data_IF_216365179469
#
_entry.id   IF_216365179469
#
_cell.length_a   1.000
_cell.length_b   1.000
_cell.length_c   1.000
_cell.angle_alpha   90.00
_cell.angle_beta   90.00
_cell.angle_gamma   90.00
#
_symmetry.space_group_name_H-M   'P 1'
#
loop_
_entity.id
_entity.type
_entity.pdbx_description
1 polymer ?
#
# COMPACT_ATOMS: atom_id res chain seq x y z
N UNK A 1 2.93 4.46 16.77
CA UNK A 1 1.96 4.15 16.03
C UNK A 1 1.57 5.41 15.23
N UNK A 2 0.78 6.64 16.18
CA UNK A 2 0.28 7.71 15.76
C UNK A 2 1.10 8.68 15.12
N UNK A 3 2.32 8.70 15.81
CA UNK A 3 3.09 9.61 14.44
C UNK A 3 3.75 9.08 13.56
N UNK A 4 3.46 7.79 13.08
CA UNK A 4 3.89 7.15 11.65
C UNK A 4 2.86 7.78 11.18
N UNK A 5 1.81 7.34 11.13
CA UNK A 5 0.25 7.34 10.35
C UNK A 5 0.17 8.96 10.04
N UNK A 6 0.47 10.05 10.84
CA UNK A 6 0.31 11.07 10.63
C UNK A 6 1.12 12.07 9.87
N UNK A 7 2.55 11.36 9.63
CA UNK A 7 3.92 11.23 8.63
C UNK A 7 3.37 10.65 7.11
N UNK A 8 2.74 9.44 7.03
CA UNK A 8 2.61 8.91 5.72
C UNK A 8 1.22 9.27 5.63
N UNK A 9 -0.11 9.80 6.09
CA UNK A 9 -0.97 11.11 6.11
C UNK A 9 -1.11 12.03 5.04
N UNK A 10 0.45 12.65 6.08
CA UNK A 10 0.39 14.10 5.48
C UNK A 10 1.24 13.76 3.73
N UNK A 11 1.69 12.88 3.40
CA UNK A 11 2.03 12.58 2.22
C UNK A 11 1.31 11.79 1.35
N UNK A 12 0.73 10.87 1.51
CA UNK A 12 -0.83 10.43 1.34
C UNK A 12 -1.83 10.87 0.97
N UNK A 13 -2.31 12.00 1.98
CA UNK A 13 -3.76 12.59 1.50
C UNK A 13 -3.49 12.95 0.33
N UNK A 14 -2.45 14.19 0.06
CA UNK A 14 -2.24 15.18 -1.12
C UNK A 14 -2.08 14.44 -2.09
N UNK A 15 -1.62 13.27 -2.20
CA UNK A 15 -1.05 12.66 -3.48
C UNK A 15 -2.21 11.94 -3.95
N UNK A 16 -2.97 11.30 -3.24
CA UNK A 16 -4.51 10.46 -3.54
C UNK A 16 -5.41 11.97 -4.34
N UNK A 17 -5.53 13.01 -3.75
CA UNK A 17 -6.44 13.65 -4.04
C UNK A 17 -5.76 14.48 -5.51
N UNK A 18 -4.31 14.20 -5.70
CA UNK A 18 -4.05 14.71 -7.02
C UNK A 18 -4.51 13.95 -8.02
N UNK A 19 -4.74 12.49 -7.28
CA UNK A 19 -4.54 11.01 -8.54
C UNK A 19 -6.28 10.99 -8.71
N UNK A 20 -7.13 11.59 -7.32
CA UNK A 20 -8.59 11.46 -7.66
C UNK A 20 -8.66 12.54 -8.89
N UNK A 21 -8.59 13.86 -8.79
CA UNK A 21 -8.70 14.87 -9.98
C UNK A 21 -7.91 15.21 -11.18
N UNK A 22 -7.24 13.67 -11.17
CA UNK A 22 -7.09 13.72 -13.20
C UNK A 22 -7.73 12.14 -13.03
N UNK A 23 -7.86 11.87 -12.20
CA UNK A 23 -9.45 10.49 -12.32
C UNK A 23 -10.86 10.61 -13.24
N UNK A 24 -11.26 10.70 -14.36
CA UNK A 24 -12.55 11.52 -14.93
C UNK A 24 -13.45 10.08 -14.57
N UNK A 25 -14.23 9.70 -15.16
CA UNK A 25 -15.62 9.52 -14.43
C UNK A 25 -15.16 7.66 -14.02
N UNK A 26 -14.57 7.15 -14.84
CA UNK A 26 -14.05 6.00 -14.49
C UNK A 26 -13.31 5.59 -12.77
N UNK A 27 -12.72 6.79 -11.95
CA UNK A 27 -12.06 6.95 -11.02
C UNK A 27 -10.70 6.62 -11.35
N UNK A 28 -9.22 6.49 -10.11
CA UNK A 28 -8.18 6.34 -10.29
C UNK A 28 -7.85 5.00 -10.67
N UNK A 29 -7.18 4.49 -11.32
CA UNK A 29 -6.34 3.24 -11.64
C UNK A 29 -6.24 2.84 -10.34
N UNK A 30 -5.71 1.65 -11.13
CA UNK A 30 -5.39 0.53 -9.29
C UNK A 30 -3.27 0.64 -9.09
N UNK A 31 -2.93 0.67 -10.83
CA UNK A 31 -1.47 1.20 -10.23
C UNK A 31 -1.20 2.79 -9.41
N UNK A 32 -1.99 3.77 -9.99
CA UNK A 32 -1.73 5.12 -9.29
C UNK A 32 -2.34 4.93 -8.19
N UNK A 33 -3.20 3.96 -7.34
CA UNK A 33 -3.74 3.81 -6.19
C UNK A 33 -2.31 3.28 -5.41
N UNK A 34 -2.10 2.49 -6.01
CA UNK A 34 -0.27 1.43 -5.31
C UNK A 34 0.60 2.78 -5.48
N UNK A 35 0.71 2.65 -6.58
CA UNK A 35 1.78 4.18 -6.53
C UNK A 35 1.79 5.24 -5.16
N UNK A 36 0.72 5.96 -5.01
CA UNK A 36 0.34 6.45 -4.11
C UNK A 36 1.42 6.27 -2.65
N UNK A 37 0.35 5.00 -2.34
CA UNK A 37 0.92 4.31 -1.10
C UNK A 37 2.08 3.48 -1.07
N UNK A 38 2.68 2.94 -2.12
CA UNK A 38 4.09 2.65 -2.03
C UNK A 38 4.80 4.27 -1.78
N UNK A 39 4.49 4.93 -2.55
CA UNK A 39 5.11 6.41 -2.13
C UNK A 39 5.15 6.93 -0.99
N UNK A 40 4.47 7.03 -0.42
CA UNK A 40 4.03 7.57 0.88
C UNK A 40 4.71 6.85 1.87
N UNK A 41 4.23 5.46 1.89
CA UNK A 41 5.22 4.44 2.77
C UNK A 41 6.88 4.42 2.69
N UNK A 42 7.48 4.79 1.55
CA UNK A 42 8.85 5.06 1.29
C UNK A 42 9.52 6.79 1.48
N UNK A 43 8.48 7.16 2.20
CA UNK A 43 8.66 8.31 2.83
C UNK A 43 9.61 8.23 3.90
N UNK A 44 9.37 7.71 4.64
CA UNK A 44 9.56 6.99 5.85
C UNK A 44 11.11 6.32 5.46
N UNK A 45 11.47 5.88 4.09
CA UNK A 45 13.18 5.58 4.16
C UNK A 45 14.38 6.69 4.47
N UNK A 46 13.65 7.68 4.16
CA UNK A 46 14.53 9.58 4.23
C UNK A 46 15.51 9.25 5.66
N UNK A 47 15.14 8.66 6.78
CA UNK A 47 15.60 8.87 7.82
C UNK A 47 15.92 7.53 8.77
N UNK A 48 16.25 7.47 9.83
CA UNK A 48 16.74 6.00 10.67
C UNK A 48 15.23 6.10 11.31
N UNK A 49 14.60 7.37 12.14
CA UNK A 49 13.57 6.99 12.70
C UNK A 49 12.54 6.47 11.51
N UNK A 50 12.36 6.40 10.67
CA UNK A 50 11.46 6.07 9.89
C UNK A 50 11.68 4.55 9.29
N UNK A 51 12.70 4.72 8.91
CA UNK A 51 13.55 3.24 8.95
C UNK A 51 13.27 2.27 10.16
N UNK A 52 13.37 2.90 11.65
CA UNK A 52 12.82 1.67 12.54
C UNK A 52 11.80 1.84 12.85
N UNK A 53 10.98 2.60 12.69
CA UNK A 53 9.27 2.53 12.27
C UNK A 53 8.78 1.25 11.03
N UNK A 54 8.91 1.47 9.84
CA UNK A 54 8.88 0.33 9.40
C UNK A 54 9.30 -0.69 9.45
N UNK A 55 10.32 -1.44 10.20
CA UNK A 55 10.99 -2.79 10.59
C UNK A 55 9.39 -3.17 11.75
N UNK A 56 9.23 -2.25 12.40
CA UNK A 56 8.43 -2.57 13.35
C UNK A 56 7.28 -2.35 13.05
N UNK A 57 6.22 -2.03 12.20
CA UNK A 57 5.37 -2.09 11.44
C UNK A 57 4.93 -3.49 10.82
N UNK A 58 5.75 -3.48 10.11
CA UNK A 58 5.83 -4.86 9.03
C UNK A 58 5.38 -5.83 9.70
N UNK A 59 5.78 -5.75 11.12
CA UNK A 59 5.40 -7.19 11.75
C UNK A 59 4.39 -6.67 12.48
N UNK A 60 3.90 -6.07 12.82
CA UNK A 60 2.19 -5.43 13.04
C UNK A 60 1.43 -5.46 12.28
N UNK A 61 1.41 -5.98 11.00
CA UNK A 61 0.13 -5.57 9.86
C UNK A 61 -0.66 -6.71 9.85
N UNK A 62 -1.08 -7.06 10.86
CA UNK A 62 -2.79 -8.05 10.78
C UNK A 62 -4.06 -6.92 11.44
N UNK A 63 -3.96 -5.87 11.14
CA UNK A 63 -5.04 -4.96 11.82
C UNK A 63 -5.78 -4.06 11.22
N UNK A 64 -5.58 -4.35 9.61
CA UNK A 64 -5.95 -3.05 8.69
C UNK A 64 -7.70 -3.09 8.75
N UNK A 65 -8.29 -3.91 9.39
CA UNK A 65 -9.84 -4.14 9.44
C UNK A 65 -10.45 -4.36 7.77
N UNK A 66 -9.67 -4.56 6.80
CA UNK A 66 -10.28 -4.89 5.39
C UNK A 66 -10.70 -6.23 5.24
N UNK A 67 -10.47 -7.13 5.81
CA UNK A 67 -11.21 -8.58 5.62
C UNK A 67 -13.11 -8.36 6.39
N UNK A 68 -12.98 -7.81 7.36
CA UNK A 68 -13.93 -7.47 7.82
C UNK A 68 -14.85 -5.97 7.49
N UNK A 69 -14.09 -5.29 6.36
CA UNK A 69 -14.64 -3.82 5.88
C UNK A 69 -15.11 -3.13 7.39
N UNK A 70 -14.76 -3.51 8.54
CA UNK A 70 -14.83 -2.07 9.27
C UNK A 70 -13.20 -1.83 10.01
N UNK A 71 -12.91 -0.41 9.47
CA UNK A 71 -11.99 0.11 9.76
C UNK A 71 -11.16 0.06 10.81
N UNK A 72 -9.65 -0.49 11.23
CA UNK A 72 -9.52 -0.45 12.82
C UNK A 72 -9.42 0.94 12.91
N UNK A 73 -9.94 1.36 14.44
CA UNK A 73 -10.30 3.14 14.68
C UNK A 73 -9.08 3.65 14.68
N UNK A 74 -7.98 3.14 14.21
CA UNK A 74 -6.76 4.29 13.95
C UNK A 74 -6.63 4.83 12.06
N UNK A 75 -7.58 3.93 11.67
CA UNK A 75 -7.58 4.10 10.10
C UNK A 75 -8.92 4.40 9.74
N UNK A 76 -10.08 4.62 10.83
CA UNK A 76 -11.26 5.07 10.37
C UNK A 76 -11.09 6.66 10.21
N UNK A 77 -11.47 7.26 9.15
CA UNK A 77 -11.65 8.70 8.28
C UNK A 77 -10.31 8.99 7.66
N UNK A 78 -9.41 7.95 7.45
CA UNK A 78 -8.08 8.34 7.28
C UNK A 78 -7.86 8.77 5.54
N UNK A 79 -6.96 8.80 4.90
CA UNK A 79 -6.61 9.04 3.58
C UNK A 79 -6.24 7.60 3.39
N UNK A 80 -5.31 6.85 4.32
CA UNK A 80 -5.29 5.14 3.67
C UNK A 80 -6.35 4.76 3.34
N UNK A 81 -7.61 4.38 4.42
CA UNK A 81 -8.52 3.98 4.18
C UNK A 81 -9.43 4.04 2.91
N UNK A 82 -9.70 4.93 2.96
CA UNK A 82 -10.00 6.27 1.21
C UNK A 82 -9.25 5.41 0.17
N UNK A 83 -8.13 5.16 0.21
CA UNK A 83 -6.83 4.91 -0.91
C UNK A 83 -7.56 3.41 -0.77
N UNK A 84 -7.78 2.50 0.24
CA UNK A 84 -8.32 1.17 0.46
C UNK A 84 -9.66 0.99 -0.42
N UNK A 85 -10.27 1.79 0.05
CA UNK A 85 -11.72 1.50 -0.64
C UNK A 85 -11.63 1.73 -1.87
N UNK A 86 -10.69 2.78 -2.81
CA UNK A 86 -10.66 2.85 -4.03
C UNK A 86 -10.27 1.32 -4.96
N UNK A 87 -9.40 1.38 -4.58
CA UNK A 87 -8.20 -0.46 -4.68
C UNK A 87 -9.23 -1.30 -4.84
N UNK A 88 -10.70 -1.54 -3.47
CA UNK A 88 -11.74 -2.39 -3.72
C UNK A 88 -12.38 -2.30 -5.00
N UNK A 89 -12.71 -0.93 -4.75
CA UNK A 89 -13.68 -0.57 -5.96
C UNK A 89 -13.08 -0.92 -7.29
N UNK A 90 -11.94 -0.48 -7.93
CA UNK A 90 -11.11 -0.62 -9.29
C UNK A 90 -10.73 -2.43 -8.89
N UNK A 91 -10.81 -3.16 -8.21
CA UNK A 91 -10.84 -4.46 -8.57
C UNK A 91 -12.22 -5.37 -8.75
N UNK A 92 -13.12 -4.55 -7.97
CA UNK A 92 -14.67 -4.80 -8.32
C UNK A 92 -14.91 -4.79 -10.16
N UNK A 93 -14.44 -3.62 -10.42
CA UNK A 93 -14.61 -3.12 -11.89
C UNK A 93 -13.50 -4.24 -12.73
N UNK A 94 -12.73 -4.94 -12.17
CA UNK A 94 -12.04 -5.52 -12.98
C UNK A 94 -11.84 -7.28 -12.61
N UNK A 95 -13.65 -7.22 -12.15
CA UNK A 95 -14.27 -8.90 -12.21
C UNK A 95 -13.94 -9.39 -10.71
N UNK A 96 -13.29 -9.89 -9.75
CA UNK A 96 -13.12 -10.54 -9.12
C UNK A 96 -14.10 -10.11 -7.99
N UNK A 97 -14.19 -11.44 -7.41
CA UNK A 97 -14.93 -11.90 -6.42
C UNK A 97 -14.78 -11.27 -5.64
N UNK A 98 -15.55 -10.94 -4.26
CA UNK A 98 -15.30 -9.56 -3.30
C UNK A 98 -13.98 -10.28 -2.60
N UNK A 99 -14.56 -11.98 -2.05
CA UNK A 99 -13.37 -12.40 -0.93
C UNK A 99 -12.54 -12.27 -1.27
N UNK A 100 -12.07 -12.63 -2.68
CA UNK A 100 -10.55 -12.87 -3.11
C UNK A 100 -9.93 -11.15 -3.23
N UNK A 101 -10.70 -9.92 -3.56
CA UNK A 101 -10.53 -8.64 -3.42
C UNK A 101 -10.04 -8.24 -2.08
N UNK A 102 -10.63 -8.53 -1.16
CA UNK A 102 -10.45 -8.06 0.34
C UNK A 102 -9.05 -8.52 0.50
N UNK A 103 -9.23 -10.19 0.42
CA UNK A 103 -7.96 -11.47 0.48
C UNK A 103 -6.75 -10.66 -0.11
N UNK A 104 -6.68 -10.32 -1.49
CA UNK A 104 -5.45 -9.95 -1.96
C UNK A 104 -4.89 -8.35 -2.13
N UNK A 105 -5.97 -6.94 -1.28
CA UNK A 105 -5.20 -6.10 -0.82
C UNK A 105 -4.92 -5.88 0.77
N UNK A 106 -5.24 -6.89 1.52
CA UNK A 106 -4.54 -7.41 2.73
C UNK A 106 -3.25 -7.83 2.34
N UNK A 107 -3.56 -8.66 1.62
CA UNK A 107 -1.37 -9.78 1.48
C UNK A 107 -0.93 -8.15 0.70
N UNK A 108 -1.52 -7.44 0.01
CA UNK A 108 -0.49 -6.25 -1.02
C UNK A 108 0.16 -5.34 0.25
N UNK A 109 -0.52 -4.93 1.07
CA UNK A 109 -0.16 -4.51 2.37
C UNK A 109 0.85 -4.70 2.92
N UNK A 110 0.70 -6.21 3.12
CA UNK A 110 1.82 -6.97 4.13
C UNK A 110 3.15 -7.23 3.01
N UNK A 111 2.99 -7.32 2.15
CA UNK A 111 3.87 -7.15 1.16
C UNK A 111 4.57 -6.17 0.89
N UNK A 112 4.01 -5.10 0.33
CA UNK A 112 4.67 -3.51 0.36
C UNK A 112 5.48 -3.10 1.92
N UNK A 113 4.95 -3.20 3.19
CA UNK A 113 5.20 -3.46 4.22
C UNK A 113 6.54 -3.65 4.85
N UNK A 114 5.84 -5.53 4.37
CA UNK A 114 7.57 -6.25 3.96
C UNK A 114 8.81 -5.98 3.35
N UNK A 115 8.61 -5.66 1.91
CA UNK A 115 9.19 -4.89 1.22
C UNK A 115 10.24 -3.96 1.83
N UNK A 116 9.24 -2.53 2.53
CA UNK A 116 10.06 -1.45 2.61
C UNK A 116 10.58 -1.39 3.98
N UNK A 117 10.22 -2.25 4.77
CA UNK A 117 10.90 -3.13 5.83
C UNK A 117 12.18 -3.56 5.64
N UNK A 118 12.37 -4.28 4.80
CA UNK A 118 13.35 -5.20 3.93
C UNK A 118 14.40 -3.80 3.60
N UNK A 119 14.42 -3.15 2.77
CA UNK A 119 14.98 -1.71 2.45
C UNK A 119 15.40 -1.12 3.42
N UNK A 120 14.80 -0.78 4.25
CA UNK A 120 14.86 0.21 5.84
C UNK A 120 16.21 -0.59 6.58
N UNK A 121 15.93 -2.23 7.02
CA UNK A 121 16.85 -2.85 7.14
C UNK A 121 18.29 -2.73 6.25
N UNK A 122 18.64 -3.10 4.96
CA UNK A 122 19.45 -2.52 4.34
C UNK A 122 19.95 -1.21 4.39
N UNK A 123 19.62 -0.05 4.89
CA UNK A 123 19.87 1.10 5.22
C UNK A 123 20.03 1.41 6.37
N UNK A 124 20.10 0.84 7.66
CA UNK A 124 19.92 1.02 8.72
C UNK A 124 21.40 -0.30 8.80
N UNK A 125 21.39 -0.91 8.31
CA UNK A 125 22.58 -2.02 8.47
C UNK A 125 23.89 -1.52 7.20
N UNK A 126 23.90 -0.68 6.80
CA UNK A 126 24.83 0.17 5.59
C UNK A 126 25.35 -1.39 4.66
N UNK A 127 24.20 -1.75 4.27
CA UNK A 127 24.08 -2.89 3.37
C UNK A 127 23.86 -2.08 1.96
N UNK A 128 24.89 -2.63 1.06
CA UNK A 128 24.49 -2.00 -0.24
C UNK A 128 23.14 -2.62 -0.85
N UNK A 129 21.97 -1.81 -1.24
CA UNK A 129 20.83 -2.30 -2.43
C UNK A 129 20.99 -2.99 -3.48
N UNK A 130 20.88 -4.01 -4.61
CA UNK A 130 20.54 -4.54 -5.83
C UNK A 130 20.33 -3.87 -6.60
N UNK A 131 19.48 -2.90 -5.77
CA UNK A 131 18.99 -1.42 -7.37
C UNK A 131 19.00 -0.33 -6.48
N UNK A 132 18.67 0.77 -7.48
CA UNK A 132 18.43 2.42 -6.69
C UNK A 132 17.27 2.26 -5.91
N UNK A 133 17.03 3.15 -5.17
CA UNK A 133 16.12 3.08 -4.61
C UNK A 133 14.79 3.46 -5.65
N UNK A 134 14.82 4.57 -6.90
CA UNK A 134 13.98 4.60 -7.23
C UNK A 134 13.05 3.50 -8.29
N UNK A 135 14.22 2.59 -8.86
CA UNK A 135 13.91 1.57 -9.34
C UNK A 135 13.17 0.45 -8.51
N UNK A 136 13.74 0.59 -7.30
CA UNK A 136 12.75 -0.68 -6.82
C UNK A 136 11.46 0.05 -6.20
N UNK A 137 11.19 1.32 -5.96
CA UNK A 137 9.71 1.63 -5.93
C UNK A 137 9.18 1.61 -6.65
N UNK A 138 9.34 1.64 -8.35
CA UNK A 138 8.92 1.79 -9.49
C UNK A 138 8.45 -0.15 -9.54
N UNK A 139 9.58 -0.92 -9.30
CA UNK A 139 9.24 -2.24 -9.54
C UNK A 139 8.03 -2.77 -8.18
N UNK A 140 8.25 -2.66 -7.31
CA UNK A 140 7.39 -2.76 -6.00
C UNK A 140 6.13 -2.39 -6.55
N UNK A 141 6.20 -0.87 -7.61
CA UNK A 141 4.38 -0.61 -7.41
C UNK A 141 4.52 -1.71 -8.70
N UNK A 142 4.67 -2.27 -10.24
CA UNK A 142 4.55 -2.95 -10.80
C UNK A 142 4.30 -4.49 -10.35
N UNK A 143 4.49 -4.82 -9.70
CA UNK A 143 4.54 -6.10 -9.51
C UNK A 143 3.11 -6.29 -7.88
N UNK A 144 3.15 -5.14 -7.71
CA UNK A 144 2.20 -5.11 -6.07
C UNK A 144 0.72 -4.89 -7.22
N UNK A 145 0.55 -4.40 -8.47
CA UNK A 145 -0.31 -4.13 -9.08
C UNK A 145 -0.62 -5.16 -9.85
N UNK A 146 0.70 -6.00 -10.43
CA UNK A 146 -0.06 -7.09 -11.38
C UNK A 146 -0.35 -8.03 -10.40
N UNK A 147 0.58 -8.13 -9.16
CA UNK A 147 -0.31 -9.12 -8.15
C UNK A 147 -1.81 -8.91 -8.17
N UNK A 148 -2.57 -7.91 -7.85
CA UNK A 148 -3.16 -7.68 -7.41
C UNK A 148 -4.36 -8.13 -8.73
N UNK A 149 -3.82 -7.68 -10.09
CA UNK A 149 -4.62 -7.85 -11.15
C UNK A 149 -4.63 -9.13 -11.53
N UNK A 150 -4.03 -10.40 -10.52
CA UNK A 150 -3.71 -11.76 -11.25
C UNK A 150 -5.05 -12.37 -11.86
N UNK A 151 -5.16 -13.49 -12.57
CA UNK A 151 -6.47 -13.87 -13.01
C UNK A 151 -6.73 -14.80 -11.58
N UNK A 152 -8.28 -14.36 -11.07
CA UNK A 152 -9.30 -15.54 -10.44
C UNK A 152 -8.91 -16.79 -10.53
N UNK A 153 -8.33 -17.41 -9.86
CA UNK A 153 -8.25 -19.46 -9.92
C UNK A 153 -9.63 -19.90 -10.21
N UNK A 154 -9.84 -20.78 -11.51
CA UNK A 154 -10.74 -20.78 -11.61
C UNK A 154 -11.79 -22.23 -10.72
N UNK A 155 -13.20 -22.50 -10.59
CA UNK A 155 -13.85 -21.83 -10.06
C UNK A 155 -13.79 -21.11 -8.50
N UNK A 156 -13.77 -20.11 -8.47
CA UNK A 156 -14.24 -19.45 -6.95
C UNK A 156 -15.27 -19.84 -6.02
N UNK A 157 -15.46 -20.67 -5.29
CA UNK A 157 -16.96 -21.15 -4.69
C UNK A 157 -17.86 -20.04 -4.40
#
# INVERSE_FOLDING_TARGET
MAGRLARTEAVLAPALAAVEAQAGAAGPDLPALVGVLVTAEASLLRDDRGRRCLRVSAQLAHESGVRSRTPHPTLDGTATWRLIGLAVEALAAAGLPEALRLERIELALTLIGAALADRARQYLDGARPLTYEEAFLADLVGTTSAFLLAPAPAPYP
#
